data_IF_943753108130
#
_entry.id   IF_943753108130
#
_cell.length_a   1.000
_cell.length_b   1.000
_cell.length_c   1.000
_cell.angle_alpha   90.00
_cell.angle_beta   90.00
_cell.angle_gamma   90.00
#
_symmetry.space_group_name_H-M   'P 1'
#
loop_
_entity.id
_entity.type
_entity.pdbx_description
1 polymer ?
#
# COMPACT_ATOMS: atom_id res chain seq x y z
N UNK A 1 -5.25 -21.61 11.66
CA UNK A 1 -4.68 -20.39 10.52
C UNK A 1 -5.18 -19.35 11.51
N UNK A 2 -4.10 -18.33 12.77
CA UNK A 2 -5.11 -17.71 13.51
C UNK A 2 -4.74 -16.17 12.52
N UNK A 3 -6.05 -15.74 12.47
CA UNK A 3 -6.17 -14.44 11.91
C UNK A 3 -5.99 -13.14 13.26
N UNK A 4 -4.69 -12.93 13.72
CA UNK A 4 -4.72 -11.97 14.90
C UNK A 4 -5.62 -10.74 14.43
N UNK A 5 -6.99 -10.14 14.51
CA UNK A 5 -7.58 -9.29 14.35
C UNK A 5 -6.69 -7.71 14.42
N UNK A 6 -5.88 -7.91 15.50
CA UNK A 6 -4.82 -6.27 15.74
C UNK A 6 -3.99 -6.32 14.16
N UNK A 7 -3.48 -7.57 13.72
CA UNK A 7 -2.34 -7.66 12.39
C UNK A 7 -3.64 -6.86 11.37
N UNK A 8 -5.07 -7.38 10.90
CA UNK A 8 -5.32 -6.76 9.81
C UNK A 8 -5.76 -5.42 10.31
N UNK A 9 -6.41 -5.31 11.71
CA UNK A 9 -6.93 -3.62 12.10
C UNK A 9 -5.42 -2.60 11.87
N UNK A 10 -4.29 -2.99 12.43
CA UNK A 10 -3.02 -2.67 12.41
C UNK A 10 -2.78 -2.05 10.66
N UNK A 11 -2.81 -2.98 9.73
CA UNK A 11 -2.52 -2.83 8.59
C UNK A 11 -3.75 -1.90 7.82
N UNK A 12 -4.69 -2.01 8.00
CA UNK A 12 -6.13 -1.28 7.70
C UNK A 12 -5.39 0.66 8.91
N UNK A 13 -4.93 0.47 9.51
CA UNK A 13 -4.76 2.36 9.99
C UNK A 13 -3.22 2.47 9.23
N UNK A 14 -2.47 1.25 9.11
CA UNK A 14 -0.93 2.00 8.00
C UNK A 14 -1.58 2.36 7.00
N UNK A 15 -2.27 1.95 6.27
CA UNK A 15 -2.85 1.80 4.89
C UNK A 15 -3.89 3.24 4.70
N UNK A 16 -4.36 3.21 5.66
CA UNK A 16 -5.83 4.51 5.79
C UNK A 16 -4.69 5.66 5.89
N UNK A 17 -3.60 5.72 7.01
CA UNK A 17 -2.59 6.88 7.26
C UNK A 17 -1.78 7.33 6.31
N UNK A 18 -0.87 6.26 5.56
CA UNK A 18 -0.48 5.77 4.21
C UNK A 18 -1.13 6.85 3.14
N UNK A 19 -2.39 5.63 2.69
CA UNK A 19 -3.40 6.70 1.73
C UNK A 19 -3.64 8.25 1.91
N UNK A 20 -3.93 8.80 3.13
CA UNK A 20 -4.34 10.12 3.11
C UNK A 20 -2.74 10.96 3.39
N UNK A 21 -2.16 10.82 3.36
CA UNK A 21 -0.69 11.57 3.92
C UNK A 21 -0.07 11.53 2.72
N UNK A 22 -0.43 9.97 1.44
CA UNK A 22 0.59 10.32 0.65
C UNK A 22 -0.59 11.01 -0.76
N UNK A 23 -1.96 10.79 -0.47
CA UNK A 23 -2.61 11.89 -1.05
C UNK A 23 -3.86 12.51 -0.49
N UNK A 24 -4.03 13.92 0.29
CA UNK A 24 -5.12 14.62 1.07
C UNK A 24 -6.31 14.35 -0.27
N UNK A 25 -7.15 14.87 0.07
CA UNK A 25 -9.03 14.71 -0.55
C UNK A 25 -8.50 15.87 -0.88
N UNK A 26 -8.06 17.56 -0.95
CA UNK A 26 -7.95 18.63 -0.76
C UNK A 26 -6.78 18.93 -1.86
N UNK A 27 -5.53 17.89 -2.03
CA UNK A 27 -4.51 17.93 -3.26
C UNK A 27 -3.64 18.50 -2.96
N UNK A 28 -3.54 19.60 -1.22
CA UNK A 28 -2.91 20.64 -1.46
C UNK A 28 -0.97 20.73 -1.57
N UNK A 29 -0.49 19.97 -1.56
CA UNK A 29 1.05 19.97 -1.80
C UNK A 29 1.38 19.24 -3.17
N UNK A 30 0.21 18.59 -3.69
CA UNK A 30 0.90 17.92 -5.03
C UNK A 30 0.32 18.67 -6.43
N UNK A 31 -0.59 19.62 -6.19
CA UNK A 31 -0.74 20.77 -7.19
C UNK A 31 0.53 22.02 -7.14
N UNK A 32 1.16 22.01 -6.17
CA UNK A 32 2.76 22.91 -6.35
C UNK A 32 3.66 21.72 -6.98
N UNK A 33 4.16 20.35 -6.89
CA UNK A 33 4.97 19.76 -6.88
C UNK A 33 4.77 19.42 -8.66
N UNK A 34 2.97 19.19 -9.00
CA UNK A 34 2.85 19.09 -10.36
C UNK A 34 2.57 20.51 -11.20
N UNK A 35 2.82 21.37 -10.92
CA UNK A 35 3.51 22.68 -11.27
C UNK A 35 4.41 22.65 -11.76
N UNK A 36 5.82 21.95 -11.26
CA UNK A 36 6.81 21.92 -11.68
C UNK A 36 7.53 20.63 -12.62
N UNK A 37 6.83 20.08 -11.87
CA UNK A 37 7.10 18.45 -12.65
C UNK A 37 6.48 18.18 -13.74
N UNK A 38 5.06 18.41 -13.77
CA UNK A 38 4.13 17.89 -14.59
C UNK A 38 2.94 17.23 -13.63
N UNK A 39 2.02 16.80 -14.12
CA UNK A 39 1.07 15.80 -13.81
C UNK A 39 1.35 14.46 -13.56
N UNK A 40 2.27 13.99 -14.89
CA UNK A 40 2.47 12.41 -14.83
C UNK A 40 3.69 12.32 -13.71
N UNK A 41 4.59 12.93 -13.94
CA UNK A 41 5.83 12.36 -13.04
C UNK A 41 5.03 12.02 -11.77
N UNK A 42 4.35 13.40 -11.48
CA UNK A 42 3.92 13.66 -10.02
C UNK A 42 2.86 12.60 -9.31
N UNK A 43 2.15 11.93 -10.30
CA UNK A 43 1.49 10.35 -9.93
C UNK A 43 2.68 9.07 -10.03
N UNK A 44 3.66 9.31 -10.71
CA UNK A 44 4.37 8.11 -10.76
C UNK A 44 5.22 7.94 -9.83
N UNK A 45 5.41 9.27 -9.25
CA UNK A 45 6.34 9.38 -7.50
C UNK A 45 5.75 8.82 -6.36
N UNK A 46 4.10 9.53 -6.33
CA UNK A 46 3.49 8.77 -5.77
C UNK A 46 2.96 7.54 -5.86
N UNK A 47 2.78 6.52 -7.18
CA UNK A 47 3.01 5.43 -7.52
C UNK A 47 4.20 4.69 -6.58
N UNK A 48 5.40 4.96 -6.65
CA UNK A 48 6.59 4.89 -5.99
C UNK A 48 6.60 5.31 -4.76
N UNK A 49 6.08 5.57 -3.55
CA UNK A 49 5.83 6.30 -2.82
C UNK A 49 4.53 4.46 -2.21
N UNK A 50 4.10 4.65 -2.98
CA UNK A 50 2.89 3.97 -2.62
C UNK A 50 3.96 2.36 -2.45
N UNK A 51 4.34 2.11 -4.01
CA UNK A 51 4.95 0.69 -3.74
C UNK A 51 5.77 0.55 -2.46
N UNK A 52 6.40 1.49 -2.08
CA UNK A 52 7.45 1.45 -1.06
C UNK A 52 6.93 1.60 0.27
N UNK A 53 5.68 1.69 0.66
CA UNK A 53 4.78 1.35 1.94
C UNK A 53 4.66 0.23 1.70
N UNK A 54 4.21 -0.76 0.96
CA UNK A 54 4.02 -2.11 0.30
C UNK A 54 5.17 -2.69 1.00
N UNK A 55 6.40 -2.55 0.36
CA UNK A 55 7.69 -2.92 0.52
C UNK A 55 7.97 -3.10 2.43
N UNK A 56 7.90 -1.66 2.85
CA UNK A 56 7.72 -1.33 4.13
C UNK A 56 7.09 -2.06 5.09
N UNK A 57 5.72 -2.28 5.06
CA UNK A 57 4.92 -3.15 5.63
C UNK A 57 5.38 -4.44 5.65
N UNK A 58 5.45 -4.89 4.72
CA UNK A 58 6.24 -6.44 4.64
C UNK A 58 7.58 -7.05 4.59
N UNK A 59 8.56 -6.16 4.78
CA UNK A 59 9.82 -6.15 4.64
C UNK A 59 10.46 -5.63 6.39
N UNK A 60 9.86 -4.41 7.15
CA UNK A 60 10.12 -3.90 8.06
C UNK A 60 9.08 -4.44 8.92
N UNK A 61 7.72 -4.33 8.96
CA UNK A 61 6.67 -4.28 10.33
C UNK A 61 6.46 -6.01 10.01
N UNK A 62 6.69 -6.82 9.20
CA UNK A 62 6.64 -7.99 9.47
C UNK A 62 5.15 -8.53 9.05
N UNK A 63 4.60 -8.11 8.50
CA UNK A 63 3.16 -8.17 8.82
C UNK A 63 2.80 -9.24 7.16
N UNK A 64 2.40 -10.48 7.70
CA UNK A 64 1.76 -11.82 6.59
C UNK A 64 1.06 -10.67 5.54
N UNK A 65 1.19 -11.03 4.30
CA UNK A 65 0.22 -10.41 3.14
C UNK A 65 -0.81 -11.05 3.50
N UNK A 66 -1.38 -11.77 3.37
CA UNK A 66 -2.64 -12.51 3.87
C UNK A 66 -3.93 -11.38 4.51
N UNK A 67 -2.90 -10.56 5.76
CA UNK A 67 -3.34 -9.74 6.72
C UNK A 67 -3.06 -8.25 6.40
N UNK A 68 -2.69 -7.93 5.61
CA UNK A 68 -2.19 -6.83 5.03
C UNK A 68 -3.00 -6.39 4.07
N UNK A 69 -3.21 -7.45 2.99
CA UNK A 69 -4.20 -7.42 1.55
C UNK A 69 -5.52 -7.23 2.30
N UNK A 70 -6.07 -7.84 3.18
CA UNK A 70 -7.38 -7.50 4.08
C UNK A 70 -7.48 -5.90 4.90
N UNK A 71 -6.16 -5.78 5.60
CA UNK A 71 -6.32 -4.28 6.28
C UNK A 71 -6.73 -3.23 4.96
N UNK A 72 -5.67 -3.67 3.88
CA UNK A 72 -5.60 -2.57 2.82
C UNK A 72 -7.28 -2.39 2.25
N UNK A 73 -7.73 -3.61 2.26
CA UNK A 73 -9.17 -3.32 1.65
C UNK A 73 -10.52 -2.80 2.26
N UNK A 74 -10.20 -3.03 3.62
CA UNK A 74 -10.48 -2.29 4.62
C UNK A 74 -10.20 -1.21 4.64
N UNK A 75 -9.35 -0.45 4.67
CA UNK A 75 -9.19 0.73 4.50
C UNK A 75 -9.53 1.34 3.77
N UNK A 76 -9.50 0.63 2.21
CA UNK A 76 -10.49 0.98 1.22
C UNK A 76 -12.00 1.46 1.41
N UNK A 77 -12.32 0.69 2.14
CA UNK A 77 -13.89 0.55 2.54
C UNK A 77 -14.48 1.48 3.13
N UNK A 78 -13.16 1.90 4.44
CA UNK A 78 -13.59 2.94 5.48
C UNK A 78 -13.63 3.97 4.39
N UNK A 79 -12.72 4.57 4.02
CA UNK A 79 -11.98 5.41 2.91
C UNK A 79 -13.04 6.34 2.19
N UNK A 80 -13.52 5.15 1.46
CA UNK A 80 -14.70 5.85 0.79
C UNK A 80 -16.20 5.46 1.15
N UNK A 81 -16.33 4.97 2.24
CA UNK A 81 -17.12 5.56 3.45
C UNK A 81 -17.58 6.77 4.29
N UNK A 82 -16.35 7.12 4.18
CA UNK A 82 -15.91 8.40 4.97
C UNK A 82 -15.88 9.63 4.23
N UNK A 83 -15.68 9.42 2.96
CA UNK A 83 -15.02 10.30 1.76
C UNK A 83 -16.80 10.58 1.34
N UNK A 84 -17.65 9.61 0.71
CA UNK A 84 -19.03 9.61 1.17
C UNK A 84 -19.63 10.66 1.74
N UNK A 85 -19.94 10.88 2.96
CA UNK A 85 -20.29 11.14 4.49
C UNK A 85 -19.53 12.34 4.78
N UNK A 86 -18.63 12.68 3.95
CA UNK A 86 -17.77 14.02 4.98
C UNK A 86 -17.77 14.97 3.61
N UNK A 87 -17.38 14.40 2.66
CA UNK A 87 -17.31 15.54 1.31
C UNK A 87 -18.01 15.95 0.36
N UNK A 88 -19.51 15.00 0.53
CA UNK A 88 -20.06 14.95 -0.76
C UNK A 88 -19.21 14.17 -1.28
N UNK A 89 -20.25 13.74 -2.36
CA UNK A 89 -19.69 12.73 -3.38
C UNK A 89 -19.09 13.71 -4.54
N UNK A 90 -18.13 14.11 -4.50
CA UNK A 90 -17.18 14.71 -5.62
C UNK A 90 -16.28 14.11 -6.54
N UNK A 91 -17.09 13.33 -7.35
CA UNK A 91 -16.34 13.09 -9.02
C UNK A 91 -15.83 11.24 -8.74
N UNK A 92 -16.43 10.63 -9.45
CA UNK A 92 -15.46 8.98 -9.51
C UNK A 92 -14.40 9.17 -9.46
N UNK A 93 -13.16 10.33 -9.78
CA UNK A 93 -12.25 10.03 -9.62
C UNK A 93 -11.06 9.76 -8.36
N UNK A 94 -11.94 9.92 -6.93
CA UNK A 94 -11.15 9.72 -5.90
C UNK A 94 -11.26 8.11 -5.78
N UNK A 95 -12.36 7.41 -6.31
CA UNK A 95 -12.21 5.61 -6.67
C UNK A 95 -11.06 5.14 -7.28
N UNK A 96 -10.75 5.93 -8.35
CA UNK A 96 -9.61 5.62 -9.47
C UNK A 96 -8.28 5.70 -8.41
N UNK A 97 -8.30 6.41 -8.13
CA UNK A 97 -6.81 7.17 -7.48
C UNK A 97 -6.68 6.04 -6.25
N UNK A 98 -7.72 6.09 -5.62
CA UNK A 98 -7.49 5.27 -4.01
C UNK A 98 -7.02 3.78 -4.36
N UNK A 99 -8.17 3.43 -5.44
CA UNK A 99 -7.80 1.72 -5.89
C UNK A 99 -6.59 1.72 -6.42
N UNK A 100 -5.79 2.51 -7.23
CA UNK A 100 -4.24 2.55 -7.58
C UNK A 100 -3.75 2.55 -6.72
N UNK A 101 -3.34 3.43 -5.83
CA UNK A 101 -2.42 3.45 -4.59
C UNK A 101 -2.76 1.98 -3.50
N UNK A 102 -3.79 1.46 -3.46
CA UNK A 102 -3.69 0.08 -3.11
C UNK A 102 -3.45 -1.01 -3.34
N UNK A 103 -3.58 -0.80 -5.07
CA UNK A 103 -2.46 -1.83 -5.96
C UNK A 103 -0.96 -2.15 -6.14
N UNK A 104 -1.00 -0.47 -5.73
CA UNK A 104 0.63 -0.50 -5.38
C UNK A 104 1.21 -0.87 -4.49
N UNK A 105 0.36 -0.60 -3.23
CA UNK A 105 0.54 -1.10 -1.85
C UNK A 105 0.62 -2.81 -1.94
N UNK A 106 -0.50 -3.39 -2.57
CA UNK A 106 -0.25 -4.63 -3.13
C UNK A 106 1.04 -4.96 -3.57
N UNK A 107 1.00 -4.51 -4.54
CA UNK A 107 2.29 -4.81 -5.57
C UNK A 107 3.42 -4.67 -4.33
N UNK A 108 4.12 -3.62 -4.03
CA UNK A 108 5.23 -3.55 -3.08
C UNK A 108 4.96 -4.82 -2.39
N UNK A 109 4.21 -5.28 -1.24
CA UNK A 109 4.04 -6.36 -0.97
C UNK A 109 4.36 -7.59 -1.53
N UNK A 110 4.06 -7.76 -2.53
CA UNK A 110 4.07 -9.06 -3.35
C UNK A 110 5.56 -9.29 -3.78
N UNK A 111 6.00 -8.37 -4.49
CA UNK A 111 7.32 -8.06 -4.65
C UNK A 111 8.10 -9.00 -3.32
N UNK A 112 7.74 -8.00 -2.27
CA UNK A 112 8.72 -8.11 -1.17
C UNK A 112 8.50 -9.36 -0.61
N UNK A 113 7.79 -10.40 -0.95
CA UNK A 113 7.10 -11.71 0.14
C UNK A 113 8.11 -12.65 -1.19
N UNK A 114 7.90 -12.47 -2.38
CA UNK A 114 8.35 -13.49 -3.69
C UNK A 114 10.09 -13.02 -3.30
N UNK A 115 10.74 -12.23 -3.10
CA UNK A 115 12.44 -11.84 -3.32
C UNK A 115 12.89 -12.74 -1.76
N UNK A 116 11.67 -13.05 -0.17
CA UNK A 116 12.44 -13.70 0.52
C UNK A 116 11.94 -15.22 0.46
N UNK A 117 11.51 -15.53 -0.18
CA UNK A 117 10.84 -16.95 -0.98
C UNK A 117 12.21 -18.10 -1.92
N UNK A 118 12.37 -16.52 -2.75
CA UNK A 118 13.77 -17.26 -3.58
C UNK A 118 14.84 -16.92 -2.99
N UNK A 119 15.38 -15.82 -1.87
CA UNK A 119 16.47 -16.33 -0.94
C UNK A 119 16.24 -17.22 0.14
N UNK A 120 15.22 -17.83 0.45
CA UNK A 120 15.29 -19.04 1.36
C UNK A 120 15.35 -20.54 0.54
N UNK A 121 14.91 -20.11 -0.54
CA UNK A 121 15.25 -21.68 -1.77
C UNK A 121 16.80 -22.03 -2.14
N UNK A 122 17.48 -20.57 -2.44
CA UNK A 122 18.54 -20.37 -2.93
C UNK A 122 19.58 -20.99 -1.61
N UNK A 123 19.52 -20.75 -0.01
CA UNK A 123 19.80 -21.00 0.70
C UNK A 123 19.83 -22.64 1.14
N UNK A 124 18.43 -23.11 0.97
CA UNK A 124 18.70 -24.35 1.43
C UNK A 124 19.09 -25.49 0.08
N UNK A 125 19.53 -24.61 -0.85
CA UNK A 125 19.58 -25.84 -2.29
C UNK A 125 21.05 -25.78 -1.35
N UNK A 126 21.96 -24.87 -1.31
CA UNK A 126 23.57 -24.12 -0.72
C UNK A 126 23.70 -25.59 0.41
N UNK A 127 22.82 -25.66 1.30
CA UNK A 127 22.61 -26.32 2.81
C UNK A 127 22.89 -28.19 2.34
N UNK A 128 22.35 -27.87 1.10
CA UNK A 128 21.76 -29.60 0.77
C UNK A 128 23.29 -30.37 0.30
N UNK A 129 24.21 -29.38 -0.35
CA UNK A 129 25.60 -29.57 -1.21
C UNK A 129 26.44 -29.45 -0.12
N UNK A 130 26.37 -29.04 0.85
CA UNK A 130 27.09 -29.08 1.68
C UNK A 130 27.15 -30.34 2.86
N UNK A 131 26.37 -31.18 2.39
CA UNK A 131 26.02 -32.32 3.05
C UNK A 131 26.58 -33.79 2.41
#
# INVERSE_FOLDING_TARGET
MSWQPIDVAASAVLAFVAGVALWPPRHVYWVRVSSVLGESLTLGAVGVLAVIVGVVAVALLELRLSAFVGGVLLAYAVGMALIAVVLEPISPVHLVLYGGLIACFVLGAVITTRRRDAGNSAADSSRRTAE
#
